data_IF_902482898527
#
_entry.id   IF_902482898527
#
_cell.length_a   1.000
_cell.length_b   1.000
_cell.length_c   1.000
_cell.angle_alpha   90.00
_cell.angle_beta   90.00
_cell.angle_gamma   90.00
#
_symmetry.space_group_name_H-M   'P 1'
#
loop_
_entity.id
_entity.type
_entity.pdbx_description
1 polymer ?
#
# COMPACT_ATOMS: atom_id res chain seq x y z
N UNK A 1 12.43 -9.86 1.90
CA UNK A 1 11.70 -10.75 3.13
C UNK A 1 11.72 -12.04 3.22
N UNK A 2 11.81 -12.67 4.11
CA UNK A 2 10.76 -14.12 3.95
C UNK A 2 9.60 -14.08 4.02
N UNK A 3 8.79 -14.50 3.19
CA UNK A 3 7.32 -14.69 3.36
C UNK A 3 6.65 -15.06 4.62
N UNK A 4 5.85 -14.80 4.72
CA UNK A 4 5.27 -15.93 5.94
C UNK A 4 4.13 -16.47 5.95
N UNK A 5 3.16 -15.87 4.83
CA UNK A 5 1.55 -16.14 4.59
C UNK A 5 1.52 -17.72 2.87
N UNK A 6 1.30 -18.67 3.90
CA UNK A 6 1.06 -19.83 2.58
C UNK A 6 -0.13 -20.15 2.28
N UNK A 7 -1.10 -20.16 1.27
CA UNK A 7 -2.83 -19.87 1.33
C UNK A 7 -2.73 -21.65 1.01
N UNK A 8 -4.23 -22.17 0.65
CA UNK A 8 -4.00 -22.91 -0.21
C UNK A 8 -5.60 -23.17 -0.99
N UNK A 9 -5.54 -22.11 -1.56
CA UNK A 9 -6.87 -21.75 -2.88
C UNK A 9 -6.89 -22.62 -3.61
N UNK A 10 -8.54 -22.89 -4.16
CA UNK A 10 -8.94 -23.64 -4.63
C UNK A 10 -9.22 -22.67 -6.14
N UNK A 11 -9.60 -21.08 -5.52
CA UNK A 11 -10.50 -20.52 -6.65
C UNK A 11 -9.36 -19.29 -7.36
N UNK A 12 -7.88 -19.67 -7.56
CA UNK A 12 -6.93 -18.78 -8.57
C UNK A 12 -6.35 -18.11 -7.67
N UNK A 13 -6.60 -17.32 -6.87
CA UNK A 13 -5.55 -16.75 -5.87
C UNK A 13 -5.94 -15.30 -6.35
N UNK A 14 -6.83 -14.95 -7.08
CA UNK A 14 -7.27 -13.72 -7.69
C UNK A 14 -7.91 -12.43 -7.18
N UNK A 15 -8.22 -13.31 -6.00
CA UNK A 15 -8.93 -11.92 -4.92
C UNK A 15 -8.52 -11.72 -3.33
N UNK A 16 -8.69 -11.08 -2.36
CA UNK A 16 -8.57 -11.12 -1.30
C UNK A 16 -8.81 -12.24 -0.07
N UNK A 17 -9.34 -13.35 -0.87
CA UNK A 17 -9.67 -14.28 -0.10
C UNK A 17 -8.39 -15.72 -0.33
N UNK A 18 -7.53 -14.58 -1.13
CA UNK A 18 -6.06 -15.68 -0.50
C UNK A 18 -5.02 -14.77 0.53
N UNK A 19 -4.65 -15.80 1.43
CA UNK A 19 -4.03 -15.29 2.32
C UNK A 19 -2.63 -14.26 1.75
N UNK A 20 -1.91 -15.34 0.92
CA UNK A 20 -1.00 -14.56 0.19
C UNK A 20 -1.29 -13.10 -0.20
N UNK A 21 -2.50 -13.02 -1.13
CA UNK A 21 -2.70 -11.70 -1.61
C UNK A 21 -3.43 -10.42 -0.69
N UNK A 22 -4.02 -11.21 0.31
CA UNK A 22 -4.06 -10.07 1.39
C UNK A 22 -3.14 -9.63 2.21
N UNK A 23 -2.32 -10.09 1.81
CA UNK A 23 -0.60 -9.85 2.88
C UNK A 23 0.29 -9.29 1.73
N UNK A 24 -0.14 -8.88 0.59
CA UNK A 24 0.12 -8.17 -0.33
C UNK A 24 1.84 -8.92 -1.20
N UNK A 25 1.48 -10.40 -0.96
CA UNK A 25 2.71 -10.90 -1.16
C UNK A 25 2.26 -12.35 -2.19
N UNK A 26 3.24 -12.79 -3.53
CA UNK A 26 3.16 -13.93 -4.37
C UNK A 26 2.68 -15.23 -3.80
N UNK A 27 2.13 -16.03 -4.36
CA UNK A 27 2.51 -17.28 -3.89
C UNK A 27 3.42 -17.91 -4.38
N UNK A 28 3.78 -18.95 -3.95
CA UNK A 28 5.43 -19.10 -3.76
C UNK A 28 5.03 -20.99 -3.84
N UNK A 29 5.97 -21.81 -3.98
CA UNK A 29 6.58 -23.32 -4.12
C UNK A 29 5.63 -23.87 -2.59
N UNK A 30 5.35 -22.78 -1.44
CA UNK A 30 5.46 -23.50 -0.36
C UNK A 30 4.05 -23.57 -0.29
N UNK A 31 3.00 -23.08 -1.03
CA UNK A 31 1.46 -22.53 -0.98
C UNK A 31 0.79 -23.84 -1.77
N UNK A 32 -0.49 -24.66 -1.41
CA UNK A 32 -0.88 -25.60 -1.69
C UNK A 32 -1.81 -25.35 -2.45
N UNK A 33 -2.19 -24.15 -3.36
CA UNK A 33 -2.94 -23.64 -4.52
C UNK A 33 -3.05 -24.32 -5.36
N UNK A 34 -3.98 -24.21 -6.35
CA UNK A 34 -4.21 -25.07 -7.50
C UNK A 34 -4.84 -23.40 -8.74
N UNK A 35 -4.15 -23.89 -10.17
CA UNK A 35 -4.34 -23.00 -10.90
C UNK A 35 -4.18 -21.19 -10.61
N UNK A 36 -3.31 -21.21 -9.58
CA UNK A 36 -2.43 -19.61 -9.08
C UNK A 36 -2.55 -19.10 -10.31
N UNK A 37 -3.45 -17.82 -9.80
CA UNK A 37 -3.44 -16.67 -10.79
C UNK A 37 -3.01 -15.13 -9.76
N UNK A 38 -2.25 -15.75 -8.85
CA UNK A 38 -2.19 -14.19 -7.73
C UNK A 38 -1.49 -13.24 -8.40
N UNK A 39 -2.12 -12.04 -8.93
CA UNK A 39 -1.61 -11.44 -9.61
C UNK A 39 -0.24 -10.76 -9.13
N UNK A 40 0.52 -10.88 -8.24
CA UNK A 40 1.73 -10.78 -7.37
C UNK A 40 2.71 -11.47 -8.18
N UNK A 41 2.42 -12.98 -8.21
CA UNK A 41 3.50 -13.43 -8.78
C UNK A 41 5.01 -13.60 -9.57
N UNK A 42 4.68 -12.31 -10.83
CA UNK A 42 5.64 -11.82 -11.71
C UNK A 42 5.93 -10.43 -11.09
N UNK A 43 5.28 -9.89 -9.70
CA UNK A 43 5.88 -8.93 -9.39
C UNK A 43 7.36 -8.75 -8.45
N UNK A 44 8.11 -8.07 -8.50
CA UNK A 44 9.03 -7.21 -7.26
C UNK A 44 8.11 -6.79 -6.31
N UNK A 45 7.22 -7.15 -5.70
CA UNK A 45 6.59 -6.58 -4.54
C UNK A 45 7.87 -5.38 -3.21
N UNK A 46 8.77 -5.81 -3.42
CA UNK A 46 10.11 -5.26 -2.52
C UNK A 46 10.28 -3.79 -3.03
N UNK A 47 10.30 -3.19 -4.69
CA UNK A 47 10.19 -2.37 -4.75
C UNK A 47 9.10 -1.62 -5.35
N UNK A 48 7.84 -1.63 -4.77
CA UNK A 48 6.51 -1.06 -4.92
C UNK A 48 5.76 -0.88 -3.39
N UNK A 49 5.41 0.69 -3.36
CA UNK A 49 4.58 0.89 -2.52
C UNK A 49 3.40 0.30 -2.27
N UNK A 50 2.64 0.00 -1.06
CA UNK A 50 1.69 -0.90 -0.68
C UNK A 50 0.19 -0.51 -1.67
N UNK A 51 0.47 1.05 -1.86
CA UNK A 51 -0.44 1.60 -2.95
C UNK A 51 -0.90 0.88 -4.13
N UNK A 52 0.67 1.02 -4.67
CA UNK A 52 0.78 0.08 -6.19
C UNK A 52 0.69 -1.39 -6.05
N UNK A 53 1.14 -1.97 -5.03
CA UNK A 53 0.91 -3.55 -4.67
C UNK A 53 -1.07 -3.87 -4.43
N UNK A 54 -1.72 -2.73 -4.34
CA UNK A 54 -2.96 -3.00 -4.30
C UNK A 54 -3.64 -2.28 -5.19
N UNK A 55 -2.57 -1.99 -6.41
CA UNK A 55 -3.32 -1.44 -7.54
C UNK A 55 -2.75 -2.06 -8.70
N UNK A 56 -2.01 -2.91 -8.23
CA UNK A 56 -1.45 -3.96 -9.37
C UNK A 56 -1.79 -4.30 -10.62
N UNK A 57 -3.09 -4.46 -11.21
CA UNK A 57 -3.44 -4.47 -12.44
C UNK A 57 -4.02 -3.25 -13.25
N UNK A 58 -3.75 -2.35 -12.53
CA UNK A 58 -3.33 -0.58 -12.95
C UNK A 58 -1.90 -0.65 -13.53
N UNK A 59 -1.19 -0.50 -12.40
CA UNK A 59 0.24 -1.02 -12.38
C UNK A 59 1.34 -1.61 -13.67
N UNK A 60 0.61 -2.93 -13.84
CA UNK A 60 1.25 -3.92 -14.70
C UNK A 60 0.40 -3.62 -16.20
N UNK A 61 -0.61 -2.84 -15.91
CA UNK A 61 -1.55 -2.27 -17.53
C UNK A 61 -0.60 -1.34 -17.66
N UNK A 62 0.20 -0.39 -17.10
CA UNK A 62 0.25 0.56 -17.60
C UNK A 62 1.80 0.71 -18.44
N UNK A 63 1.73 1.72 -19.76
CA UNK A 63 2.85 1.79 -20.99
C UNK A 63 3.81 2.12 -20.58
N UNK A 64 5.22 1.42 -21.32
CA UNK A 64 6.22 2.61 -21.09
C UNK A 64 6.10 4.22 -21.47
N UNK A 65 5.13 4.57 -22.25
CA UNK A 65 5.17 6.05 -22.25
C UNK A 65 4.30 6.44 -21.20
N UNK A 66 3.33 5.91 -20.20
CA UNK A 66 2.97 6.39 -19.57
C UNK A 66 4.02 6.14 -17.99
N UNK A 67 4.90 5.04 -17.78
CA UNK A 67 5.94 5.35 -17.13
C UNK A 67 6.85 6.09 -17.10
N UNK A 68 7.31 6.58 -18.21
CA UNK A 68 7.93 7.45 -18.20
C UNK A 68 7.43 9.15 -17.87
N UNK A 69 5.77 9.10 -17.85
CA UNK A 69 5.57 10.40 -17.43
C UNK A 69 6.01 11.24 -16.12
N UNK A 70 6.57 12.30 -16.30
CA UNK A 70 6.61 13.19 -15.16
C UNK A 70 6.08 14.25 -14.48
N UNK A 71 6.01 13.55 -12.98
CA UNK A 71 5.46 14.46 -12.14
C UNK A 71 6.13 15.27 -11.63
N UNK A 72 5.33 16.59 -11.16
CA UNK A 72 5.87 17.56 -10.37
C UNK A 72 6.17 16.95 -8.57
N UNK A 73 7.10 16.73 -7.80
CA UNK A 73 6.87 16.59 -6.16
C UNK A 73 5.97 17.45 -5.54
N UNK A 74 5.28 17.30 -5.15
CA UNK A 74 4.93 18.40 -4.06
C UNK A 74 5.99 19.57 -3.47
N UNK A 75 6.98 19.03 -3.12
CA UNK A 75 8.03 20.00 -2.60
C UNK A 75 8.21 21.40 -3.37
N UNK A 76 8.59 21.18 -4.89
CA UNK A 76 8.44 21.89 -5.82
C UNK A 76 10.19 21.98 -6.54
N UNK A 77 11.11 20.78 -5.70
CA UNK A 77 12.31 20.79 -6.38
C UNK A 77 12.70 20.09 -7.30
N UNK A 78 11.74 18.40 -7.86
CA UNK A 78 11.74 18.24 -8.86
C UNK A 78 11.05 17.45 -9.81
N UNK A 79 11.33 16.84 -10.83
CA UNK A 79 10.00 16.29 -12.00
C UNK A 79 10.70 15.01 -12.33
N UNK A 80 9.98 14.07 -11.23
CA UNK A 80 10.74 12.42 -10.96
C UNK A 80 9.09 11.59 -12.38
N UNK A 81 9.64 10.80 -13.00
CA UNK A 81 8.99 9.56 -13.70
C UNK A 81 7.98 8.78 -12.74
N UNK A 82 6.86 8.42 -13.42
CA UNK A 82 5.68 7.85 -12.75
C UNK A 82 6.75 6.18 -11.95
N UNK A 83 7.94 5.74 -13.31
CA UNK A 83 8.48 4.33 -12.69
C UNK A 83 9.01 4.63 -11.13
N UNK A 84 9.76 5.35 -11.27
CA UNK A 84 10.48 5.88 -9.74
C UNK A 84 9.89 6.51 -8.75
N UNK A 85 8.37 6.89 -9.01
CA UNK A 85 7.29 7.16 -7.75
C UNK A 85 6.34 6.01 -7.56
N UNK A 86 6.72 4.72 -8.47
CA UNK A 86 5.93 3.32 -7.81
C UNK A 86 6.45 2.52 -6.51
N UNK A 87 7.92 3.30 -5.91
CA UNK A 87 8.74 3.27 -4.87
C UNK A 87 8.67 4.53 -4.17
N UNK A 88 9.28 4.21 -2.93
CA UNK A 88 9.51 5.42 -2.21
C UNK A 88 10.83 6.38 -2.68
N UNK A 89 10.41 7.10 -3.70
CA UNK A 89 11.22 8.22 -3.70
C UNK A 89 11.77 9.90 -2.87
N UNK A 90 13.05 9.47 -2.78
CA UNK A 90 13.58 10.44 -1.48
C UNK A 90 14.06 11.91 -2.34
N UNK A 91 13.32 12.74 -2.12
CA UNK A 91 14.23 13.77 -2.45
C UNK A 91 15.03 14.67 -1.49
N UNK A 92 16.33 14.57 -2.53
CA UNK A 92 17.79 15.01 -1.62
C UNK A 92 17.76 16.83 -0.75
N UNK A 93 17.13 17.48 -1.91
CA UNK A 93 16.84 18.98 -1.13
C UNK A 93 15.77 18.91 0.18
N UNK A 94 15.03 18.77 0.11
CA UNK A 94 13.94 18.88 1.63
C UNK A 94 14.26 17.75 2.95
N UNK A 95 14.96 16.21 1.78
CA UNK A 95 15.45 15.06 2.49
C UNK A 95 13.64 14.15 3.58
N UNK A 96 13.20 14.69 2.19
CA UNK A 96 11.28 13.96 2.43
C UNK A 96 10.93 13.17 1.20
N UNK A 97 9.82 11.72 1.43
CA UNK A 97 9.69 10.41 1.02
C UNK A 97 8.08 10.97 0.16
N UNK A 98 8.65 11.02 -1.34
CA UNK A 98 7.23 10.47 -2.31
C UNK A 98 7.19 9.68 -2.88
N UNK A 99 5.97 9.46 -3.29
CA UNK A 99 5.57 8.30 -3.86
C UNK A 99 3.53 8.52 -4.80
N UNK A 100 3.52 7.76 -5.80
CA UNK A 100 2.54 7.77 -6.72
C UNK A 100 0.96 6.87 -6.02
N UNK A 101 0.26 7.84 -5.74
CA UNK A 101 -0.82 7.33 -5.07
C UNK A 101 -2.51 7.36 -6.61
N UNK A 102 -1.93 5.88 -6.71
CA UNK A 102 -2.83 5.21 -7.51
C UNK A 102 -4.66 5.50 -6.53
N UNK A 103 -4.92 5.40 -5.29
CA UNK A 103 -6.44 5.91 -4.98
C UNK A 103 -6.64 7.32 -5.30
N UNK A 104 -5.86 8.56 -5.55
CA UNK A 104 -5.73 9.73 -5.76
C UNK A 104 -5.59 10.22 -7.07
N UNK A 105 -4.81 9.95 -7.51
CA UNK A 105 -4.11 9.78 -8.63
C UNK A 105 -3.22 11.18 -8.84
N UNK A 106 -2.56 10.96 -7.72
CA UNK A 106 -1.79 12.34 -7.66
C UNK A 106 -0.11 11.81 -7.02
N UNK A 107 0.99 12.00 -7.02
CA UNK A 107 2.35 12.56 -6.29
C UNK A 107 1.77 12.96 -4.72
N UNK A 108 2.39 11.81 -3.72
CA UNK A 108 1.97 12.31 -2.42
C UNK A 108 3.52 12.27 -1.01
N UNK A 109 3.14 12.81 -0.19
CA UNK A 109 4.48 12.69 0.49
C UNK A 109 4.21 11.89 1.65
N UNK A 110 4.75 10.96 1.80
CA UNK A 110 4.87 10.01 2.80
C UNK A 110 4.44 9.92 3.96
N UNK A 111 4.64 11.75 4.71
CA UNK A 111 5.23 11.67 6.10
C UNK A 111 3.70 12.41 6.03
N UNK A 112 2.93 12.62 5.17
CA UNK A 112 1.41 13.13 5.31
C UNK A 112 0.18 12.37 4.86
N UNK A 113 0.58 11.03 4.34
CA UNK A 113 -0.34 10.39 3.41
C UNK A 113 0.40 9.02 3.88
N UNK A 114 -0.98 7.85 3.75
CA UNK A 114 -0.18 6.35 4.38
C UNK A 114 -1.62 5.83 3.36
N UNK A 115 -1.10 4.80 3.21
CA UNK A 115 -2.29 3.74 2.78
C UNK A 115 -2.57 2.54 3.60
N UNK A 116 -3.66 2.54 3.44
CA UNK A 116 -4.39 1.65 4.46
C UNK A 116 -4.46 0.35 4.03
N UNK A 117 -3.93 -0.54 4.37
CA UNK A 117 -3.78 -2.07 3.83
C UNK A 117 -5.18 -2.65 3.63
N UNK A 118 -5.87 -2.73 4.74
CA UNK A 118 -7.07 -3.15 5.05
C UNK A 118 -8.66 -2.55 4.65
N UNK A 119 -8.26 -1.28 4.34
CA UNK A 119 -9.57 -0.60 3.75
C UNK A 119 -9.03 -0.10 2.18
N UNK A 120 -8.12 -0.89 1.77
CA UNK A 120 -7.50 -0.38 -0.01
C UNK A 120 -7.97 0.86 -0.37
N UNK A 121 -7.16 1.89 0.66
CA UNK A 121 -7.06 3.35 -0.11
C UNK A 121 -6.51 3.96 0.90
N UNK A 122 -5.89 5.02 0.16
CA UNK A 122 -4.97 6.36 0.76
C UNK A 122 -5.41 7.13 1.83
N UNK A 123 -5.08 7.64 2.55
CA UNK A 123 -5.58 8.60 3.72
C UNK A 123 -4.76 9.41 4.20
N UNK A 124 -4.98 10.53 4.56
CA UNK A 124 -4.36 11.22 5.39
C UNK A 124 -3.55 10.78 6.48
N UNK A 125 -2.57 11.52 6.89
CA UNK A 125 -1.72 10.66 8.35
C UNK A 125 -2.38 11.12 9.53
N UNK A 126 -3.55 12.18 9.71
CA UNK A 126 -4.17 12.20 10.98
C UNK A 126 -4.92 11.61 11.17
N UNK A 127 -5.58 10.73 9.90
CA UNK A 127 -6.41 9.46 10.45
C UNK A 127 -6.02 7.99 10.37
N UNK A 128 -6.67 6.91 11.09
CA UNK A 128 -6.14 5.91 11.35
C UNK A 128 -6.94 4.62 11.18
N UNK A 129 -6.61 3.30 10.95
CA UNK A 129 -7.82 2.35 10.75
C UNK A 129 -8.78 1.91 12.18
N UNK A 130 -9.35 2.25 12.62
CA UNK A 130 -9.88 1.54 13.85
C UNK A 130 -10.62 -0.47 13.74
N UNK A 131 -9.39 -1.10 13.99
CA UNK A 131 -9.86 -2.87 13.89
C UNK A 131 -11.01 -3.43 14.67
N UNK A 132 -11.88 -2.82 15.27
CA UNK A 132 -12.78 -2.79 15.60
C UNK A 132 -14.34 -2.72 14.61
N UNK A 133 -14.11 -1.51 14.02
CA UNK A 133 -15.02 -1.01 13.32
C UNK A 133 -14.67 -1.20 11.90
N UNK A 134 -13.32 -2.08 11.83
CA UNK A 134 -12.99 -2.19 10.63
C UNK A 134 -13.05 -1.12 9.31
N UNK A 135 -12.74 -0.20 9.67
CA UNK A 135 -12.63 1.38 8.93
C UNK A 135 -12.16 2.68 9.24
N UNK A 136 -11.42 3.28 8.63
CA UNK A 136 -10.87 4.14 8.73
C UNK A 136 -11.45 5.32 9.45
N UNK A 137 -10.99 6.06 10.20
CA UNK A 137 -11.38 7.50 10.69
C UNK A 137 -10.38 8.73 10.83
N UNK A 138 -10.85 9.85 11.15
CA UNK A 138 -10.17 10.83 11.26
C UNK A 138 -9.62 11.27 12.96
N UNK A 139 -8.47 11.28 13.66
CA UNK A 139 -8.05 10.97 14.57
C UNK A 139 -8.52 11.82 15.62
N UNK A 140 -9.26 12.90 15.26
CA UNK A 140 -9.92 13.52 16.70
C UNK A 140 -12.00 13.12 16.48
N UNK A 141 -12.34 11.81 15.92
CA UNK A 141 -13.21 11.38 15.52
C UNK A 141 -13.06 10.50 16.41
N UNK A 142 -13.69 9.72 17.79
CA UNK A 142 -13.65 8.56 18.20
C UNK A 142 -15.34 7.42 17.69
N UNK A 143 -15.61 7.18 17.04
CA UNK A 143 -16.43 6.50 16.07
C UNK A 143 -16.97 5.32 17.33
N UNK A 144 -16.03 4.93 18.44
CA UNK A 144 -16.44 3.64 18.76
C UNK A 144 -16.09 4.02 20.64
N UNK A 145 -16.93 3.44 21.66
CA UNK A 145 -16.27 3.24 22.78
C UNK A 145 -15.04 2.90 22.86
N UNK A 146 -14.68 2.06 22.19
CA UNK A 146 -13.22 1.41 22.40
C UNK A 146 -12.01 2.20 21.46
N UNK A 147 -12.37 3.56 20.53
CA UNK A 147 -11.82 4.11 20.11
C UNK A 147 -10.89 5.46 20.81
N UNK A 148 -9.85 5.50 21.11
CA UNK A 148 -8.84 6.37 21.87
C UNK A 148 -8.92 5.67 23.62
N UNK A 149 -9.74 4.64 23.65
CA UNK A 149 -8.73 3.59 24.68
C UNK A 149 -7.60 3.74 24.81
N UNK A 150 -7.10 3.76 25.88
CA UNK A 150 -5.69 3.70 26.71
C UNK A 150 -4.85 2.39 25.90
N UNK A 151 -3.83 2.45 24.68
CA UNK A 151 -3.47 1.30 24.56
C UNK A 151 -2.59 0.62 25.47
N UNK A 152 -1.86 -0.54 25.93
CA UNK A 152 -1.28 -1.59 26.75
C UNK A 152 0.02 -1.07 27.21
N UNK A 153 0.60 0.33 26.45
CA UNK A 153 2.01 1.28 26.57
C UNK A 153 1.45 2.47 27.18
N UNK A 154 -0.02 2.94 27.30
CA UNK A 154 -0.13 3.93 27.89
C UNK A 154 -0.02 4.23 29.39
N UNK A 155 0.51 3.27 29.98
CA UNK A 155 1.10 3.24 31.46
C UNK A 155 2.04 3.01 32.13
N UNK A 156 3.01 3.67 30.85
CA UNK A 156 4.87 3.62 30.71
C UNK A 156 5.37 5.32 30.77
N UNK A 157 4.37 5.93 31.10
CA UNK A 157 4.44 7.44 31.24
C UNK A 157 4.17 8.16 32.43
#
# INVERSE_FOLDING_TARGET
>A
MEKEYHCNCKAGCDTYRCVCLKHNEPCDENCGCVDCRNPLNDVDVESLTVCAIQNIDIVTGLTEDELEERYELPCGHEQVALKDLLDDCYCEECAESYWYSFCWDAVVQDSCTWHCEICHACRDWREWHCERCNKCTYGVTLPCQHCGAEGPMADFY
#
